data_IF_305432486553
#
_entry.id   IF_305432486553
#
_cell.length_a   1.000
_cell.length_b   1.000
_cell.length_c   1.000
_cell.angle_alpha   90.00
_cell.angle_beta   90.00
_cell.angle_gamma   90.00
#
_symmetry.space_group_name_H-M   'P 1'
#
loop_
_entity.id
_entity.type
_entity.pdbx_description
1 polymer ?
#
# COMPACT_ATOMS: atom_id res chain seq x y z
N UNK A 1 -1.70 -5.65 4.72
CA UNK A 1 -2.29 -5.41 3.63
C UNK A 1 -3.17 -4.42 3.63
N UNK A 2 -2.86 -3.83 2.93
CA UNK A 2 -3.02 -2.20 3.02
C UNK A 2 -3.87 -1.44 1.56
N UNK A 3 -5.09 -1.15 2.28
CA UNK A 3 -6.08 -0.60 0.63
C UNK A 3 -6.56 1.18 0.54
N UNK A 4 -6.22 1.93 -0.03
CA UNK A 4 -7.12 3.40 -0.05
C UNK A 4 -7.91 3.32 -1.27
N UNK A 5 -8.63 4.01 -1.30
CA UNK A 5 -9.63 4.95 -3.04
C UNK A 5 -9.85 6.05 -2.44
N UNK A 6 -9.62 6.82 -3.58
CA UNK A 6 -9.90 8.34 -3.23
C UNK A 6 -11.04 8.75 -4.76
N UNK A 7 -12.14 9.27 -4.81
CA UNK A 7 -12.41 9.91 -5.59
C UNK A 7 -11.64 11.40 -6.08
N UNK A 8 -11.23 10.96 -7.80
CA UNK A 8 -10.89 12.58 -8.40
C UNK A 8 -11.53 13.43 -9.23
N UNK A 9 -12.86 12.51 -9.11
CA UNK A 9 -14.16 13.53 -9.66
C UNK A 9 -15.34 12.52 -9.83
N UNK A 10 -16.42 12.75 -10.32
CA UNK A 10 -17.51 12.05 -10.27
C UNK A 10 -17.57 10.85 -11.04
N UNK A 11 -16.64 10.75 -12.04
CA UNK A 11 -16.86 9.12 -12.57
C UNK A 11 -14.79 8.52 -12.59
N UNK A 12 -13.87 9.29 -11.78
CA UNK A 12 -13.01 8.82 -11.89
C UNK A 12 -12.38 8.62 -10.41
N UNK A 13 -11.89 7.09 -10.05
CA UNK A 13 -11.81 6.93 -8.94
C UNK A 13 -10.08 6.11 -8.64
N UNK A 14 -9.15 6.43 -7.97
CA UNK A 14 -7.66 5.90 -7.52
C UNK A 14 -8.06 4.89 -6.52
N UNK A 15 -7.26 4.01 -7.14
CA UNK A 15 -7.49 2.94 -6.09
C UNK A 15 -5.49 2.53 -6.10
N UNK A 16 -5.22 2.51 -4.75
CA UNK A 16 -4.30 2.29 -3.85
C UNK A 16 -3.87 1.24 -2.82
N UNK A 17 -3.16 -0.01 -3.48
CA UNK A 17 -3.48 -0.85 -3.10
C UNK A 17 -2.05 -2.08 -2.61
N UNK A 18 -1.72 -2.61 -1.67
CA UNK A 18 -0.58 -3.78 -1.62
C UNK A 18 -1.38 -5.33 -1.82
N UNK A 19 -0.58 -5.60 -2.56
CA UNK A 19 -0.77 -7.13 -3.36
C UNK A 19 0.06 -8.01 -2.49
N UNK A 20 -0.46 -9.29 -1.97
CA UNK A 20 0.58 -10.25 -1.68
C UNK A 20 1.28 -11.05 -2.14
N UNK A 21 2.40 -11.25 -2.34
CA UNK A 21 3.39 -11.76 -3.09
C UNK A 21 4.37 -12.94 -2.08
N UNK A 22 4.69 -14.11 -2.69
CA UNK A 22 5.85 -15.14 -1.83
C UNK A 22 7.10 -14.16 -2.09
N UNK A 23 8.02 -15.12 -0.94
CA UNK A 23 9.00 -14.49 -1.22
C UNK A 23 10.37 -14.74 -2.56
N UNK A 24 9.64 -16.02 -2.71
CA UNK A 24 10.45 -16.62 -3.73
C UNK A 24 9.42 -16.73 -5.58
N UNK A 25 8.98 -15.80 -5.41
CA UNK A 25 8.15 -15.90 -6.82
C UNK A 25 8.87 -14.88 -7.43
N UNK A 26 9.38 -14.98 -8.53
CA UNK A 26 9.97 -14.24 -9.80
C UNK A 26 9.80 -13.15 -9.89
N UNK A 27 10.21 -12.12 -10.62
CA UNK A 27 9.54 -10.84 -10.90
C UNK A 27 8.33 -11.07 -12.06
N UNK A 28 8.81 -12.32 -12.90
CA UNK A 28 7.53 -11.87 -13.97
C UNK A 28 6.45 -12.44 -13.48
N UNK A 29 6.65 -13.71 -12.47
CA UNK A 29 5.02 -14.21 -11.71
C UNK A 29 4.70 -12.39 -11.11
N UNK A 30 5.24 -11.91 -10.43
CA UNK A 30 4.97 -10.72 -9.88
C UNK A 30 3.99 -9.82 -10.53
N UNK A 31 4.69 -9.67 -12.02
CA UNK A 31 3.84 -8.84 -12.66
C UNK A 31 2.93 -9.01 -13.23
N UNK A 32 2.60 -10.57 -13.65
CA UNK A 32 1.64 -11.46 -14.33
C UNK A 32 1.07 -11.01 -12.68
N UNK A 33 0.81 -11.61 -11.68
CA UNK A 33 -0.25 -11.07 -10.96
C UNK A 33 -0.47 -9.98 -10.50
N UNK A 34 -0.16 -8.69 -10.67
CA UNK A 34 -0.36 -7.37 -10.75
C UNK A 34 -1.08 -6.85 -12.21
N UNK A 35 -0.92 -7.19 -13.26
CA UNK A 35 -1.27 -7.57 -14.55
C UNK A 35 -2.79 -7.94 -14.34
N UNK A 36 -3.09 -9.28 -13.42
CA UNK A 36 -4.31 -10.01 -13.22
C UNK A 36 -4.98 -9.02 -12.17
N UNK A 37 -4.04 -8.62 -11.22
CA UNK A 37 -5.33 -7.60 -10.20
C UNK A 37 -6.20 -6.74 -10.97
N UNK A 38 -5.11 -6.24 -11.31
CA UNK A 38 -5.43 -4.75 -12.36
C UNK A 38 -6.72 -4.85 -13.04
N UNK A 39 -6.59 -6.09 -13.77
CA UNK A 39 -7.43 -6.13 -14.68
C UNK A 39 -8.92 -6.52 -14.16
N UNK A 40 -9.10 -7.09 -13.14
CA UNK A 40 -9.81 -7.95 -12.36
C UNK A 40 -10.63 -6.23 -11.46
N UNK A 41 -9.87 -5.30 -10.78
CA UNK A 41 -10.22 -4.09 -10.45
C UNK A 41 -10.90 -3.39 -11.74
N UNK A 42 -10.06 -3.51 -12.79
CA UNK A 42 -10.85 -2.68 -14.35
C UNK A 42 -12.18 -3.34 -14.47
N UNK A 43 -12.75 -4.78 -13.95
CA UNK A 43 -14.09 -5.47 -14.50
C UNK A 43 -15.03 -4.96 -13.71
N UNK A 44 -14.38 -5.28 -12.16
CA UNK A 44 -14.82 -5.32 -11.05
C UNK A 44 -15.50 -3.46 -10.81
N UNK A 45 -15.04 -2.65 -11.01
CA UNK A 45 -15.12 -0.97 -10.86
C UNK A 45 -14.39 0.17 -12.08
N UNK A 46 -15.25 -0.27 -13.27
CA UNK A 46 -15.32 0.61 -14.41
C UNK A 46 -14.56 1.90 -14.30
N UNK A 47 -14.80 2.84 -13.30
CA UNK A 47 -14.58 4.02 -12.98
C UNK A 47 -12.90 4.17 -12.22
N UNK A 48 -13.12 2.99 -11.73
CA UNK A 48 -10.79 3.14 -11.44
C UNK A 48 -9.93 2.94 -12.51
N UNK A 49 -10.12 4.54 -12.70
CA UNK A 49 -9.05 5.00 -13.86
C UNK A 49 -7.56 5.06 -13.33
N UNK A 50 -6.98 5.46 -12.40
CA UNK A 50 -5.79 5.05 -11.89
C UNK A 50 -5.86 4.64 -10.74
N UNK A 51 -4.80 2.87 -10.83
CA UNK A 51 -4.48 2.06 -10.13
C UNK A 51 -2.98 1.97 -9.84
N UNK A 52 -2.61 2.27 -8.31
CA UNK A 52 -0.95 1.41 -8.02
C UNK A 52 -1.45 0.80 -7.23
N UNK A 53 -0.68 -0.71 -7.69
CA UNK A 53 -0.85 -2.33 -7.09
C UNK A 53 1.36 -2.31 -6.47
N UNK A 54 1.33 -2.09 -5.02
CA UNK A 54 2.79 -2.32 -4.78
C UNK A 54 2.42 -3.95 -4.66
N UNK A 55 3.61 -4.52 -4.78
CA UNK A 55 3.74 -6.11 -4.23
C UNK A 55 4.41 -5.72 -2.74
N UNK A 56 4.02 -6.36 -1.95
CA UNK A 56 4.79 -6.55 -0.79
C UNK A 56 4.57 -7.84 -0.64
N UNK A 57 5.51 -8.37 0.36
CA UNK A 57 5.58 -9.89 0.92
C UNK A 57 4.89 -10.26 1.90
N UNK A 58 4.15 -11.66 1.47
CA UNK A 58 3.61 -12.08 2.67
C UNK A 58 3.85 -11.96 4.27
N UNK A 59 3.34 -11.63 4.95
CA UNK A 59 3.71 -11.57 6.01
C UNK A 59 2.33 -12.33 6.95
N UNK A 60 1.98 -13.44 7.86
CA UNK A 60 0.66 -13.95 8.36
C UNK A 60 0.39 -13.04 9.52
N UNK A 61 1.41 -12.56 10.51
CA UNK A 61 1.70 -11.97 11.77
C UNK A 61 1.10 -10.52 11.05
N UNK A 62 1.81 -9.82 10.48
CA UNK A 62 1.24 -8.32 10.03
C UNK A 62 -0.46 -8.61 8.96
N UNK A 63 -0.47 -9.33 8.47
CA UNK A 63 -2.29 -9.94 7.81
C UNK A 63 -3.16 -9.91 8.97
N UNK A 64 -3.07 -10.91 10.36
CA UNK A 64 -3.52 -10.74 11.00
C UNK A 64 -3.70 -9.47 12.07
N UNK A 65 -2.57 -8.87 11.91
CA UNK A 65 -3.19 -7.59 13.14
C UNK A 65 -3.58 -6.07 12.16
N UNK A 66 -3.50 -6.61 10.91
CA UNK A 66 -4.19 -5.35 9.63
C UNK A 66 -3.14 -4.23 9.78
N UNK A 67 -1.95 -4.48 10.22
CA UNK A 67 -0.88 -3.42 10.48
C UNK A 67 -0.11 -3.48 9.32
N UNK A 68 0.19 -1.90 8.78
CA UNK A 68 1.12 -1.68 7.48
C UNK A 68 2.55 -1.52 7.63
N UNK A 69 3.20 -2.93 7.21
CA UNK A 69 4.31 -2.60 7.81
C UNK A 69 5.12 -1.51 6.94
N UNK A 70 4.91 -0.90 5.78
CA UNK A 70 5.31 0.03 5.16
C UNK A 70 5.18 1.85 6.05
N UNK A 71 4.20 1.38 7.41
CA UNK A 71 4.49 2.86 7.66
C UNK A 71 5.57 2.53 9.06
N UNK A 72 6.23 1.99 9.85
CA UNK A 72 7.42 1.69 10.13
C UNK A 72 8.30 2.17 10.12
N UNK A 73 8.60 2.73 8.65
CA UNK A 73 9.69 3.60 8.57
C UNK A 73 9.96 4.94 8.10
N UNK A 74 8.70 5.47 8.32
CA UNK A 74 8.52 7.05 9.39
C UNK A 74 8.54 6.95 10.60
N UNK A 75 9.94 6.93 10.90
CA UNK A 75 9.94 7.76 12.41
C UNK A 75 9.88 8.77 12.44
N UNK A 76 8.55 9.36 13.93
CA UNK A 76 8.44 10.29 14.52
C UNK A 76 9.47 10.91 14.14
N UNK A 77 9.28 12.36 13.61
CA UNK A 77 10.51 13.30 13.60
C UNK A 77 10.16 14.02 14.58
N UNK A 78 11.59 13.39 15.85
CA UNK A 78 11.70 13.79 17.47
C UNK A 78 12.12 15.76 17.23
N UNK A 79 11.28 16.41 17.54
CA UNK A 79 11.72 17.85 17.60
C UNK A 79 12.21 17.73 18.87
N UNK A 80 13.69 17.90 18.94
CA UNK A 80 14.47 18.44 19.95
C UNK A 80 14.22 19.59 20.42
N UNK A 81 13.16 19.40 21.34
CA UNK A 81 12.82 20.94 21.80
C UNK A 81 14.26 20.98 23.38
N UNK A 82 14.99 21.92 23.38
CA UNK A 82 15.89 22.54 23.93
C UNK A 82 15.38 22.58 25.82
N UNK A 83 15.69 22.21 26.58
CA UNK A 83 15.36 22.57 27.76
C UNK A 83 16.54 23.73 27.78
N UNK A 84 16.61 24.87 28.09
CA UNK A 84 17.30 26.14 29.16
C UNK A 84 17.06 25.87 30.50
N UNK A 85 18.35 25.56 31.09
CA UNK A 85 19.30 25.87 32.22
C UNK A 85 18.25 27.02 32.87
N UNK A 86 18.01 27.29 33.93
CA UNK A 86 17.94 28.16 34.85
C UNK A 86 18.27 27.52 36.20
N UNK A 87 19.68 27.91 36.40
CA UNK A 87 20.42 28.60 37.62
C UNK A 87 21.42 29.75 37.59
#
# INVERSE_FOLDING_TARGET
IHMRTLHLGPEELLVAAKIAVRHDETAAEVADAINAAENRIRAACPIARVIYLEPDIYNADAAATGTNPGKATEAPDTATGGTGSAT
#
